data_IF_373687774845
#
_entry.id   IF_373687774845
#
_cell.length_a   1.000
_cell.length_b   1.000
_cell.length_c   1.000
_cell.angle_alpha   90.00
_cell.angle_beta   90.00
_cell.angle_gamma   90.00
#
_symmetry.space_group_name_H-M   'P 1'
#
loop_
_entity.id
_entity.type
_entity.pdbx_description
1 polymer ?
#
# COMPACT_ATOMS: atom_id res chain seq x y z
N UNK A 1 11.85 -11.93 15.71
CA UNK A 1 11.01 -11.04 15.84
C UNK A 1 10.58 -10.58 14.72
N UNK A 2 9.46 -10.84 13.74
CA UNK A 2 8.81 -11.29 12.53
C UNK A 2 7.99 -9.76 11.56
N UNK A 3 8.49 -9.70 10.35
CA UNK A 3 8.04 -8.65 10.15
C UNK A 3 6.97 -9.65 9.17
N UNK A 4 5.62 -8.71 8.93
CA UNK A 4 4.69 -8.92 8.20
C UNK A 4 4.48 -8.42 6.86
N UNK A 5 4.46 -8.97 5.44
CA UNK A 5 4.33 -8.14 4.30
C UNK A 5 2.98 -8.43 4.13
N UNK A 6 1.69 -7.22 4.05
CA UNK A 6 0.66 -7.14 3.60
C UNK A 6 0.59 -7.08 1.65
N UNK A 7 0.37 -7.73 1.48
CA UNK A 7 0.77 -7.64 -0.31
C UNK A 7 -1.22 -7.74 -0.71
N UNK A 8 -1.10 -6.37 -1.74
CA UNK A 8 -2.83 -6.23 -2.54
C UNK A 8 -1.80 -6.65 -3.67
N UNK A 9 -2.62 -7.82 -4.19
CA UNK A 9 -2.89 -8.21 -5.55
C UNK A 9 -3.28 -8.56 -6.80
N UNK A 10 -3.09 -9.03 -8.47
CA UNK A 10 -4.40 -9.87 -8.62
C UNK A 10 -3.76 -10.51 -9.92
N UNK A 11 -2.27 -10.67 -10.07
CA UNK A 11 -1.28 -11.92 -10.84
C UNK A 11 -1.40 -12.82 -9.80
N UNK A 12 -0.43 -13.61 -10.12
CA UNK A 12 0.29 -14.80 -9.63
C UNK A 12 1.43 -14.14 -8.88
N UNK A 13 1.97 -13.90 -7.55
CA UNK A 13 3.12 -13.13 -7.20
C UNK A 13 4.43 -14.05 -7.06
N UNK A 14 4.70 -14.52 -8.19
CA UNK A 14 6.01 -15.47 -7.78
C UNK A 14 7.06 -14.97 -7.55
N UNK A 15 7.33 -13.60 -7.33
CA UNK A 15 8.72 -13.07 -6.67
C UNK A 15 8.38 -13.30 -5.01
N UNK A 16 6.77 -12.97 -4.49
CA UNK A 16 6.45 -13.49 -3.36
C UNK A 16 7.23 -14.40 -2.96
N UNK A 17 6.37 -15.47 -3.37
CA UNK A 17 6.97 -16.96 -3.58
C UNK A 17 8.16 -17.41 -3.37
N UNK A 18 8.68 -16.78 -4.61
CA UNK A 18 10.32 -17.13 -4.13
C UNK A 18 11.08 -16.59 -2.92
N UNK A 19 10.41 -15.21 -2.29
CA UNK A 19 10.88 -14.50 -1.23
C UNK A 19 10.04 -15.61 -0.07
N UNK A 20 9.55 -15.77 -0.02
CA UNK A 20 8.45 -16.51 1.23
C UNK A 20 9.77 -17.69 1.62
N UNK A 21 9.54 -18.48 0.28
CA UNK A 21 10.74 -19.60 0.52
C UNK A 21 12.53 -19.21 1.04
N UNK A 22 12.90 -18.13 0.33
CA UNK A 22 14.61 -17.72 1.03
C UNK A 22 14.30 -17.03 2.91
N UNK A 23 13.40 -16.23 2.60
CA UNK A 23 12.94 -16.13 4.19
C UNK A 23 11.80 -17.13 5.19
N UNK A 24 11.88 -17.64 5.82
CA UNK A 24 10.73 -18.64 5.89
C UNK A 24 9.86 -17.67 8.01
N UNK A 25 11.21 -17.02 8.17
CA UNK A 25 10.78 -16.30 9.17
C UNK A 25 9.74 -14.90 8.92
N UNK A 26 9.44 -14.69 7.49
CA UNK A 26 8.96 -13.45 6.81
C UNK A 26 7.47 -14.30 6.82
N UNK A 27 6.70 -13.44 7.50
CA UNK A 27 5.00 -13.76 7.39
C UNK A 27 4.55 -12.67 6.19
N UNK A 28 3.45 -13.59 5.10
CA UNK A 28 3.38 -12.76 3.88
C UNK A 28 1.32 -12.95 3.89
N UNK A 29 0.68 -12.02 3.88
CA UNK A 29 -0.56 -11.94 4.10
C UNK A 29 -1.25 -11.42 2.71
N UNK A 30 -1.81 -11.85 1.90
CA UNK A 30 -1.99 -11.57 0.30
C UNK A 30 -3.51 -11.25 0.42
N UNK A 31 -4.19 -10.73 0.33
CA UNK A 31 -5.18 -9.82 -0.38
C UNK A 31 -5.17 -10.22 -2.34
N UNK A 32 -6.00 -11.78 -2.87
CA UNK A 32 -5.86 -11.65 -3.93
C UNK A 32 -7.15 -10.95 -4.65
N UNK A 33 -7.08 -10.47 -5.73
CA UNK A 33 -8.21 -9.58 -6.36
C UNK A 33 -9.46 -10.93 -6.14
N UNK A 34 -10.54 -10.82 -6.01
CA UNK A 34 -11.67 -11.70 -6.32
C UNK A 34 -12.17 -11.55 -7.97
N UNK A 35 -11.19 -10.78 -8.61
CA UNK A 35 -11.87 -11.21 -10.10
C UNK A 35 -10.38 -12.04 -10.62
N UNK A 36 -9.88 -12.52 -9.59
CA UNK A 36 -8.54 -13.42 -10.16
C UNK A 36 -8.91 -14.75 -9.72
N UNK A 37 -8.27 -15.55 -10.51
CA UNK A 37 -9.00 -16.60 -10.06
C UNK A 37 -7.76 -17.39 -8.98
N UNK A 38 -8.38 -17.99 -7.74
CA UNK A 38 -7.71 -18.00 -6.61
C UNK A 38 -6.52 -19.96 -6.38
N UNK A 39 -7.19 -20.12 -7.49
CA UNK A 39 -6.34 -21.71 -7.95
C UNK A 39 -4.72 -21.57 -8.54
N UNK A 40 -4.69 -20.08 -9.08
CA UNK A 40 -3.20 -19.91 -9.72
C UNK A 40 -2.32 -19.61 -8.25
N UNK A 41 -2.97 -19.45 -6.71
CA UNK A 41 -2.04 -19.31 -5.55
C UNK A 41 -2.09 -20.99 -5.16
N UNK A 42 -2.51 -22.05 -5.70
CA UNK A 42 -2.31 -23.32 -5.13
C UNK A 42 -0.75 -23.24 -4.73
N UNK A 43 -0.17 -23.08 -4.76
CA UNK A 43 1.63 -23.41 -4.83
C UNK A 43 1.87 -22.37 -3.35
N UNK A 44 1.50 -21.21 -3.47
CA UNK A 44 1.52 -20.48 -2.33
C UNK A 44 1.13 -20.73 -1.13
N UNK A 45 -0.42 -21.47 -1.52
CA UNK A 45 -0.93 -21.65 0.12
C UNK A 45 -0.35 -23.27 0.39
N UNK A 46 0.55 -23.67 -0.23
CA UNK A 46 1.19 -24.72 0.74
C UNK A 46 2.80 -24.36 1.66
N UNK A 47 3.25 -22.64 1.66
CA UNK A 47 4.14 -22.47 2.11
C UNK A 47 3.64 -21.90 3.28
N UNK A 48 3.82 -22.44 4.67
CA UNK A 48 3.97 -22.66 6.24
C UNK A 48 3.74 -20.91 6.56
N UNK A 49 4.36 -19.80 5.95
CA UNK A 49 4.11 -18.15 6.22
C UNK A 49 3.63 -17.63 5.16
N UNK A 50 3.12 -18.48 4.28
CA UNK A 50 1.86 -16.93 3.72
C UNK A 50 0.49 -17.97 3.87
N UNK A 51 -0.35 -16.54 3.97
CA UNK A 51 -1.53 -16.67 4.30
C UNK A 51 -2.23 -16.14 3.79
N UNK A 52 -3.09 -16.67 2.62
CA UNK A 52 -4.53 -15.98 1.62
C UNK A 52 -5.56 -15.82 2.25
N UNK A 53 -6.05 -14.31 2.49
CA UNK A 53 -6.97 -14.01 3.28
C UNK A 53 -7.95 -14.95 2.41
N UNK A 54 -9.41 -15.15 3.15
CA UNK A 54 -10.75 -15.65 2.53
C UNK A 54 -11.69 -15.11 2.17
N UNK A 55 -11.69 -14.14 2.63
CA UNK A 55 -12.70 -12.78 2.39
C UNK A 55 -11.63 -11.80 1.36
N UNK A 56 -11.99 -12.33 -0.25
CA UNK A 56 -11.88 -11.26 -1.35
C UNK A 56 -12.60 -9.91 -1.54
N UNK A 57 -11.94 -8.98 -1.92
CA UNK A 57 -12.98 -8.12 -2.54
C UNK A 57 -12.85 -7.41 -3.95
N UNK A 58 -14.08 -7.71 -4.76
CA UNK A 58 -13.79 -6.81 -6.24
C UNK A 58 -12.88 -5.19 -6.10
N UNK A 59 -11.66 -5.79 -6.44
CA UNK A 59 -10.66 -4.19 -6.16
C UNK A 59 -11.52 -3.32 -7.45
N UNK A 60 -11.84 -2.11 -7.54
CA UNK A 60 -11.59 -1.64 -8.94
C UNK A 60 -10.39 -0.07 -8.49
N UNK A 61 -9.54 -0.24 -9.21
CA UNK A 61 -8.30 0.72 -8.86
C UNK A 61 -8.79 2.04 -8.95
N UNK A 62 -8.00 2.33 -8.32
CA UNK A 62 -8.47 4.26 -7.20
C UNK A 62 -9.87 4.34 -6.57
N UNK A 63 -10.48 3.27 -6.13
CA UNK A 63 -11.76 3.02 -5.36
C UNK A 63 -11.63 2.79 -4.02
N UNK A 64 -12.55 3.15 -2.92
CA UNK A 64 -13.05 2.36 -2.03
C UNK A 64 -12.21 0.88 -1.55
N UNK A 65 -12.73 0.33 -2.47
CA UNK A 65 -12.77 -1.26 -2.48
C UNK A 65 -10.61 -1.47 -2.06
N UNK A 66 -9.65 -0.54 -2.68
CA UNK A 66 -8.61 -0.93 -2.23
C UNK A 66 -7.63 -0.55 -0.94
N UNK A 67 -9.01 0.46 -0.44
CA UNK A 67 -8.81 0.69 0.94
C UNK A 67 -9.43 -0.20 1.96
N UNK A 68 -10.16 -1.31 1.76
CA UNK A 68 -10.84 -2.25 2.23
C UNK A 68 -10.03 -3.34 2.11
N UNK A 69 -9.67 -3.83 1.11
CA UNK A 69 -8.44 -4.69 1.06
C UNK A 69 -7.58 -4.64 1.97
N UNK A 70 -7.37 -3.21 2.16
CA UNK A 70 -5.86 -3.09 2.80
C UNK A 70 -6.62 -3.02 4.40
N UNK A 71 -7.34 -3.25 4.87
CA UNK A 71 -7.98 -3.07 6.08
C UNK A 71 -8.09 -3.99 6.27
N UNK A 72 -8.67 -5.42 5.22
CA UNK A 72 -8.28 -6.67 6.12
C UNK A 72 -7.31 -7.19 6.10
N UNK A 73 -6.35 -6.82 5.33
CA UNK A 73 -4.73 -7.30 5.76
C UNK A 73 -3.93 -6.86 6.69
N UNK A 74 -4.89 -5.63 7.41
CA UNK A 74 -4.15 -5.22 8.47
C UNK A 74 -5.02 -5.84 9.39
N UNK A 75 -6.21 -6.32 9.25
CA UNK A 75 -6.85 -7.26 10.42
C UNK A 75 -6.05 -8.34 11.10
N UNK A 76 -6.39 -8.84 9.82
CA UNK A 76 -5.48 -10.45 9.19
C UNK A 76 -4.14 -10.58 10.50
N UNK A 77 -3.29 -9.68 9.53
CA UNK A 77 -1.69 -9.57 10.34
C UNK A 77 -1.66 -9.09 11.35
N UNK A 78 -2.56 -8.22 11.97
CA UNK A 78 -2.67 -8.01 13.70
C UNK A 78 -3.11 -8.93 14.59
N UNK A 79 -3.92 -10.22 13.67
CA UNK A 79 -4.69 -11.61 14.83
C UNK A 79 -3.53 -12.64 14.75
N UNK A 80 -2.15 -12.59 13.83
CA UNK A 80 -0.82 -13.47 14.66
C UNK A 80 -0.44 -12.31 15.42
N UNK A 81 -0.26 -12.60 17.02
CA UNK A 81 0.37 -11.75 18.00
C UNK A 81 1.66 -12.12 17.95
N UNK A 82 2.62 -12.96 17.02
CA UNK A 82 4.09 -12.68 16.71
C UNK A 82 4.54 -11.76 15.42
N UNK A 83 3.77 -11.12 14.56
CA UNK A 83 4.14 -10.07 14.04
C UNK A 83 4.27 -8.52 15.10
N UNK A 84 5.43 -8.03 14.46
CA UNK A 84 5.76 -6.95 14.98
C UNK A 84 5.95 -5.58 14.34
N UNK A 85 6.26 -5.52 13.23
CA UNK A 85 6.51 -4.65 12.02
C UNK A 85 5.64 -5.50 10.60
N UNK A 86 4.56 -4.41 9.88
CA UNK A 86 3.76 -4.48 8.89
C UNK A 86 4.20 -3.54 7.94
N UNK A 87 4.37 -4.29 6.62
CA UNK A 87 4.90 -3.80 5.39
C UNK A 87 3.81 -3.79 4.25
N UNK A 88 3.01 -3.03 4.15
CA UNK A 88 1.82 -2.31 2.64
C UNK A 88 2.50 -3.01 1.37
N UNK A 89 2.17 -3.75 0.48
CA UNK A 89 3.09 -3.78 -0.64
C UNK A 89 2.31 -4.37 -1.79
N UNK A 90 2.74 -3.80 -3.04
CA UNK A 90 2.33 -4.60 -4.37
C UNK A 90 3.01 -6.10 -4.41
N UNK A 91 2.15 -6.98 -5.79
CA UNK A 91 2.26 -7.70 -6.35
C UNK A 91 4.08 -7.31 -7.53
N UNK A 92 4.07 -5.93 -7.69
CA UNK A 92 5.44 -5.13 -8.18
C UNK A 92 6.43 -4.96 -7.77
N UNK A 93 6.45 -4.75 -6.52
CA UNK A 93 7.24 -4.42 -5.30
C UNK A 93 8.38 -5.44 -4.89
N UNK A 94 9.61 -4.96 -4.61
CA UNK A 94 10.96 -5.71 -4.48
C UNK A 94 11.06 -5.32 -3.27
N UNK A 95 11.85 -6.22 -2.24
CA UNK A 95 12.59 -5.67 -1.62
C UNK A 95 14.26 -5.57 -1.61
N UNK A 96 14.52 -4.54 -1.18
CA UNK A 96 15.83 -3.99 -1.09
C UNK A 96 17.11 -4.35 -0.14
N UNK A 97 16.55 -4.90 0.87
CA UNK A 97 17.49 -5.09 1.86
C UNK A 97 16.57 -6.33 2.29
N UNK A 98 17.43 -6.86 3.18
CA UNK A 98 17.18 -8.45 3.75
C UNK A 98 16.39 -7.97 5.18
N UNK A 99 15.08 -9.08 5.39
CA UNK A 99 13.89 -8.30 6.82
C UNK A 99 14.36 -8.65 7.59
N UNK A 100 15.72 -8.91 8.47
CA UNK A 100 16.45 -8.50 9.39
C UNK A 100 17.05 -7.15 9.18
N UNK A 101 17.64 -7.04 8.33
CA UNK A 101 17.91 -5.23 8.59
C UNK A 101 16.99 -4.40 8.83
N UNK A 102 15.81 -4.70 7.63
CA UNK A 102 14.50 -3.51 7.87
C UNK A 102 13.94 -3.37 9.59
N UNK A 103 14.35 -4.92 10.06
CA UNK A 103 13.46 -5.16 11.44
C UNK A 103 14.92 -4.39 12.60
N UNK A 104 15.96 -4.36 12.15
CA UNK A 104 16.91 -3.54 12.76
C UNK A 104 17.01 -2.05 12.84
N UNK A 105 16.60 -1.45 12.05
CA UNK A 105 16.48 -0.11 11.63
C UNK A 105 14.82 0.11 12.16
N UNK A 106 13.64 -0.40 12.12
CA UNK A 106 12.49 -0.27 13.05
C UNK A 106 13.24 -0.28 14.24
N UNK A 107 13.17 -1.38 14.69
CA UNK A 107 13.89 -1.77 16.36
C UNK A 107 14.52 -0.39 17.21
N UNK A 108 15.11 0.26 15.87
CA UNK A 108 15.64 1.96 16.78
C UNK A 108 14.88 2.84 16.63
N UNK A 109 14.09 2.78 16.33
CA UNK A 109 12.74 3.99 16.32
C UNK A 109 11.95 3.60 17.75
N UNK A 110 11.05 4.80 17.86
CA UNK A 110 10.40 4.67 19.19
C UNK A 110 9.05 3.99 18.69
N UNK A 111 8.77 2.82 19.68
CA UNK A 111 7.64 2.69 19.50
C UNK A 111 6.45 3.17 19.35
N UNK A 112 5.46 2.44 18.48
CA UNK A 112 4.49 3.53 17.65
C UNK A 112 4.89 4.05 16.49
N UNK A 113 5.73 3.55 15.80
CA UNK A 113 6.51 4.39 14.64
C UNK A 113 5.65 4.08 13.53
N UNK A 114 5.03 4.83 12.60
CA UNK A 114 4.50 4.99 11.17
C UNK A 114 5.51 5.64 9.97
N UNK A 115 6.14 5.18 9.17
CA UNK A 115 6.39 5.60 8.03
C UNK A 115 5.15 5.55 6.84
N UNK A 116 4.80 6.64 6.72
CA UNK A 116 3.81 7.06 5.60
C UNK A 116 4.03 8.21 4.86
N UNK A 117 4.39 8.38 3.80
CA UNK A 117 4.18 9.76 2.99
C UNK A 117 2.82 10.39 3.15
N UNK A 118 2.53 11.83 3.66
CA UNK A 118 2.00 12.67 3.44
C UNK A 118 2.02 14.03 3.24
N UNK A 119 1.32 14.62 2.35
CA UNK A 119 1.43 16.34 2.20
C UNK A 119 0.33 16.92 1.58
N UNK A 120 0.14 17.99 2.04
CA UNK A 120 -0.87 18.86 1.56
C UNK A 120 -1.02 19.16 0.04
N UNK A 121 -2.37 19.14 -0.39
CA UNK A 121 -2.57 19.18 -1.94
C UNK A 121 -3.64 20.45 -2.17
N UNK A 122 -3.77 21.12 -2.76
CA UNK A 122 -4.85 22.57 -3.18
C UNK A 122 -5.00 21.32 -4.17
N UNK A 123 -4.27 20.75 -4.99
CA UNK A 123 -4.66 20.60 -6.51
C UNK A 123 -5.49 19.16 -6.36
N UNK A 124 -5.80 18.47 -5.04
CA UNK A 124 -6.32 17.17 -5.12
C UNK A 124 -7.71 17.32 -4.25
N UNK A 125 -7.75 18.85 -3.95
CA UNK A 125 -9.12 18.91 -3.16
C UNK A 125 -10.24 18.40 -3.73
N UNK A 126 -10.60 18.39 -5.05
CA UNK A 126 -11.98 17.82 -5.67
C UNK A 126 -12.41 16.29 -5.47
N UNK A 127 -11.33 15.48 -5.15
CA UNK A 127 -10.95 14.19 -4.68
C UNK A 127 -12.07 13.78 -3.21
N UNK A 128 -11.82 14.84 -2.32
CA UNK A 128 -12.43 14.30 -0.91
C UNK A 128 -14.29 15.60 -1.31
N UNK A 129 -13.84 16.66 -1.81
CA UNK A 129 -15.05 17.82 -1.56
C UNK A 129 -16.20 16.95 -2.33
N UNK A 130 -16.46 16.18 -2.73
CA UNK A 130 -17.96 15.69 -2.85
C UNK A 130 -17.97 14.49 -3.25
N UNK A 131 -19.11 13.65 -3.48
CA UNK A 131 -19.38 12.42 -3.54
C UNK A 131 -19.25 12.32 -5.07
N UNK A 132 -18.55 11.24 -5.02
CA UNK A 132 -18.41 10.69 -6.66
C UNK A 132 -19.22 9.65 -6.92
N UNK A 133 -20.35 9.96 -7.57
CA UNK A 133 -21.11 8.36 -7.98
C UNK A 133 -20.89 7.25 -8.83
N UNK A 134 -19.44 7.76 -9.56
CA UNK A 134 -18.46 6.82 -10.22
C UNK A 134 -17.28 6.23 -9.42
N UNK A 135 -17.53 6.65 -8.33
CA UNK A 135 -16.07 6.24 -7.29
C UNK A 135 -16.61 4.91 -7.05
N UNK A 136 -15.18 4.06 -6.58
CA UNK A 136 -15.26 2.61 -6.88
C UNK A 136 -15.65 1.97 -7.65
N UNK A 137 -16.52 2.19 -8.98
CA UNK A 137 -16.96 1.44 -10.16
C UNK A 137 -16.20 1.28 -11.43
N UNK A 138 -16.31 0.57 -12.57
CA UNK A 138 -16.18 0.38 -13.28
C UNK A 138 -15.95 1.74 -14.58
N UNK A 139 -17.11 2.55 -13.85
CA UNK A 139 -16.90 3.59 -14.98
C UNK A 139 -16.13 4.45 -14.53
N UNK A 140 -15.41 4.76 -13.46
CA UNK A 140 -14.31 6.07 -13.02
C UNK A 140 -13.20 6.17 -13.90
N UNK A 141 -12.72 5.07 -14.68
CA UNK A 141 -11.86 4.70 -15.51
C UNK A 141 -12.65 5.16 -17.08
N UNK A 142 -13.22 5.14 -17.86
CA UNK A 142 -13.89 5.01 -18.68
C UNK A 142 -14.37 6.49 -19.04
N UNK A 143 -14.72 7.16 -20.12
CA UNK A 143 -14.68 8.63 -20.81
C UNK A 143 -15.99 9.36 -20.01
N UNK A 144 -17.42 8.59 -19.47
CA UNK A 144 -18.01 9.12 -18.50
C UNK A 144 -17.44 10.03 -17.51
N UNK A 145 -16.84 8.51 -16.78
CA UNK A 145 -16.17 9.06 -15.26
C UNK A 145 -14.87 9.82 -15.24
N UNK A 146 -14.40 9.84 -16.25
CA UNK A 146 -12.88 11.01 -17.05
C UNK A 146 -13.70 12.10 -17.06
N UNK A 147 -14.70 12.30 -17.55
CA UNK A 147 -15.49 13.89 -17.82
C UNK A 147 -16.01 14.46 -16.80
N UNK A 148 -16.47 13.60 -15.76
CA UNK A 148 -17.33 14.06 -14.65
C UNK A 148 -16.22 14.30 -13.65
N UNK A 149 -15.20 13.45 -13.89
CA UNK A 149 -14.10 14.07 -12.62
C UNK A 149 -13.76 15.00 -13.30
N UNK A 150 -13.05 15.96 -14.64
CA UNK A 150 -12.76 17.17 -15.32
C UNK A 150 -13.70 17.80 -14.98
N UNK A 151 -15.05 17.60 -14.40
CA UNK A 151 -15.80 18.85 -14.30
C UNK A 151 -15.92 19.21 -12.83
N UNK A 152 -15.64 18.48 -11.82
CA UNK A 152 -15.16 18.58 -10.62
C UNK A 152 -13.98 19.21 -10.22
N UNK A 153 -13.17 19.11 -10.88
CA UNK A 153 -11.62 19.71 -10.97
C UNK A 153 -12.00 21.14 -11.36
N UNK A 154 -12.62 21.36 -12.47
CA UNK A 154 -13.16 22.51 -12.79
C UNK A 154 -13.74 23.61 -11.82
N UNK A 155 -15.01 22.97 -11.34
CA UNK A 155 -15.79 23.54 -10.46
C UNK A 155 -14.89 23.81 -8.85
N UNK A 156 -14.43 22.63 -8.71
CA UNK A 156 -13.09 23.17 -7.47
C UNK A 156 -12.08 24.50 -7.48
N UNK A 157 -12.00 24.70 -8.42
CA UNK A 157 -11.29 25.91 -9.08
C UNK A 157 -12.21 27.47 -8.40
N UNK A 158 -13.12 26.84 -8.56
CA UNK A 158 -14.36 28.52 -8.75
C UNK A 158 -14.52 28.86 -7.07
N UNK A 159 -14.35 27.36 -5.94
CA UNK A 159 -14.26 27.44 -4.95
C UNK A 159 -13.18 27.26 -3.83
N UNK A 160 -12.11 27.98 -3.81
CA UNK A 160 -10.89 28.04 -3.14
C UNK A 160 -11.71 27.12 -1.39
N UNK A 161 -10.64 26.24 -0.74
CA UNK A 161 -10.68 25.57 0.03
C UNK A 161 -9.10 24.52 0.40
N UNK A 162 -9.14 24.41 1.97
CA UNK A 162 -7.97 23.96 2.69
C UNK A 162 -7.92 23.00 2.05
N UNK A 163 -6.46 22.65 1.92
CA UNK A 163 -5.56 21.63 1.55
C UNK A 163 -5.99 20.56 2.27
N UNK A 164 -6.13 19.37 0.72
CA UNK A 164 -6.15 17.83 1.73
C UNK A 164 -4.83 17.18 1.56
N UNK A 165 -4.65 16.21 2.82
CA UNK A 165 -3.98 15.17 2.53
C UNK A 165 -3.81 14.17 1.68
N UNK A 166 -2.48 14.31 1.09
CA UNK A 166 -2.56 13.21 0.00
C UNK A 166 -1.35 12.44 -0.03
N UNK A 167 -0.78 11.46 -0.12
CA UNK A 167 0.56 10.48 -0.46
C UNK A 167 0.34 9.51 -1.35
N UNK A 168 1.26 8.73 -0.96
CA UNK A 168 1.18 7.22 -1.36
C UNK A 168 0.27 6.59 -0.40
N UNK A 169 -0.37 5.51 -1.03
CA UNK A 169 -0.56 4.33 -0.01
C UNK A 169 0.02 3.34 0.62
N UNK A 170 1.01 3.29 0.07
CA UNK A 170 2.39 2.44 1.18
C UNK A 170 2.78 2.65 1.75
N UNK A 171 3.05 1.97 2.72
CA UNK A 171 3.19 1.83 4.42
C UNK A 171 3.87 1.36 5.55
N UNK A 172 5.13 1.61 6.25
CA UNK A 172 5.04 0.53 7.25
C UNK A 172 4.81 1.06 8.63
N UNK A 173 4.46 0.01 9.21
CA UNK A 173 4.18 0.81 10.68
C UNK A 173 4.62 -0.64 11.86
N UNK A 174 4.65 -0.10 12.79
CA UNK A 174 4.82 -1.23 14.14
C UNK A 174 3.28 -1.75 14.45
N UNK A 175 3.49 -2.57 15.01
CA UNK A 175 1.82 -2.83 15.94
C UNK A 175 1.27 -2.05 16.76
N UNK A 176 1.65 -1.08 17.29
CA UNK A 176 1.07 -0.24 18.17
C UNK A 176 0.34 1.09 17.10
N UNK A 177 1.31 1.36 15.99
CA UNK A 177 0.74 2.18 15.18
C UNK A 177 -0.40 1.57 14.22
N UNK A 178 -0.33 0.57 13.62
CA UNK A 178 -0.98 -0.52 13.13
C UNK A 178 -2.53 -0.29 13.45
N UNK A 179 -2.10 -0.89 14.72
CA UNK A 179 -3.54 -0.71 15.96
C UNK A 179 -4.55 0.79 15.84
N UNK A 180 -3.67 1.62 16.02
CA UNK A 180 -4.18 3.24 15.88
C UNK A 180 -4.77 3.43 14.79
N UNK A 181 -4.22 3.20 13.43
CA UNK A 181 -4.46 3.66 12.30
C UNK A 181 -5.91 2.49 12.13
N UNK A 182 -6.05 1.42 12.67
CA UNK A 182 -7.00 0.22 12.32
C UNK A 182 -7.96 0.78 13.26
N UNK A 183 -8.02 1.40 14.14
CA UNK A 183 -9.03 2.04 15.16
C UNK A 183 -9.50 3.13 14.53
N UNK A 184 -8.51 4.17 14.14
CA UNK A 184 -9.24 5.40 13.51
C UNK A 184 -9.90 5.45 12.59
N UNK A 185 -9.41 3.86 11.67
CA UNK A 185 -10.56 3.54 10.34
C UNK A 185 -11.79 3.08 10.93
N UNK A 186 -12.38 3.80 11.93
CA UNK A 186 -13.88 3.08 12.34
C UNK A 186 -15.03 3.65 10.98
N UNK A 187 -16.38 3.34 11.76
CA UNK A 187 -17.23 3.18 10.45
C UNK A 187 -17.51 4.37 9.75
N UNK A 188 -17.69 5.56 10.58
CA UNK A 188 -17.49 6.91 9.87
C UNK A 188 -16.96 7.37 9.13
N UNK A 189 -15.43 7.37 9.30
CA UNK A 189 -14.40 7.60 8.35
C UNK A 189 -14.35 6.69 7.22
N UNK A 190 -15.11 5.33 7.42
CA UNK A 190 -15.16 4.60 5.93
C UNK A 190 -16.10 4.71 4.75
N UNK A 191 -17.17 5.36 6.04
CA UNK A 191 -18.57 5.77 5.45
C UNK A 191 -18.34 7.08 4.35
N UNK A 192 -17.38 7.83 5.12
CA UNK A 192 -17.17 9.50 4.38
C UNK A 192 -15.89 9.26 2.98
N UNK A 193 -15.39 7.65 3.37
CA UNK A 193 -14.15 7.68 2.13
C UNK A 193 -15.06 6.72 0.88
N UNK A 194 -16.10 6.34 1.10
CA UNK A 194 -16.34 5.34 0.21
C UNK A 194 -17.54 5.51 -0.90
N UNK A 195 -17.29 7.06 -1.28
CA UNK A 195 -17.55 7.85 -2.44
C UNK A 195 -16.68 8.67 -2.87
N UNK A 196 -15.59 8.81 -2.68
CA UNK A 196 -14.53 9.62 -2.34
C UNK A 196 -13.77 9.21 -3.87
N UNK A 197 -12.79 10.19 -4.32
CA UNK A 197 -11.87 9.73 -5.66
C UNK A 197 -10.66 9.38 -4.94
N UNK A 198 -10.00 8.07 -5.79
CA UNK A 198 -8.55 7.57 -4.86
C UNK A 198 -8.67 7.97 -3.57
N UNK A 199 -9.75 7.07 -3.01
CA UNK A 199 -9.45 7.19 -1.74
C UNK A 199 -7.89 6.28 -1.17
N UNK A 200 -7.22 5.66 -1.38
CA UNK A 200 -6.08 5.40 -1.17
C UNK A 200 -4.80 5.97 -1.09
N UNK A 201 -4.97 7.42 -1.78
CA UNK A 201 -3.83 8.22 -1.52
C UNK A 201 -4.69 9.31 -0.45
N UNK A 202 -5.67 9.73 0.29
CA UNK A 202 -6.01 10.04 0.96
C UNK A 202 -6.10 9.68 2.38
N UNK A 203 -7.14 8.44 2.34
CA UNK A 203 -7.27 7.79 3.81
C UNK A 203 -6.33 7.89 4.59
N UNK A 204 -4.94 6.78 4.43
CA UNK A 204 -4.20 7.04 5.80
C UNK A 204 -3.74 8.17 6.14
N UNK A 205 -3.64 9.45 5.13
CA UNK A 205 -2.94 10.83 5.48
C UNK A 205 -3.98 11.58 6.03
N UNK A 206 -5.99 11.46 5.97
CA UNK A 206 -6.52 12.15 6.75
C UNK A 206 -6.51 11.00 8.38
N UNK A 207 -6.55 9.89 8.51
CA UNK A 207 -6.16 9.24 9.63
C UNK A 207 -5.18 9.67 10.22
N UNK A 208 -4.15 10.35 10.12
CA UNK A 208 -3.22 11.12 10.74
C UNK A 208 -3.21 12.10 11.84
N UNK A 209 -4.45 13.05 11.46
CA UNK A 209 -4.76 13.48 12.12
C UNK A 209 -5.59 13.40 13.36
N UNK A 210 -5.54 11.73 13.14
CA UNK A 210 -7.06 11.42 14.58
C UNK A 210 -6.07 10.15 15.24
N UNK A 211 -4.94 10.27 15.07
CA UNK A 211 -4.11 9.37 15.76
C UNK A 211 -3.50 9.84 17.00
N UNK A 212 -3.39 8.81 18.25
CA UNK A 212 -3.01 9.40 19.32
C UNK A 212 -1.43 9.77 19.29
N UNK A 213 -0.84 10.64 20.26
CA UNK A 213 0.38 10.73 20.30
C UNK A 213 1.39 9.93 20.25
N UNK A 214 0.97 8.75 20.95
CA UNK A 214 1.63 7.62 21.32
C UNK A 214 2.46 6.94 19.59
N UNK A 215 1.80 7.29 18.64
CA UNK A 215 1.94 7.41 17.10
C UNK A 215 3.21 8.23 17.28
N UNK A 216 4.41 7.78 16.68
CA UNK A 216 5.31 8.65 16.13
C UNK A 216 5.71 8.15 14.08
N UNK A 217 4.60 9.31 13.68
CA UNK A 217 4.68 9.60 12.14
C UNK A 217 5.92 9.76 11.61
N UNK A 218 6.69 9.37 10.73
CA UNK A 218 8.12 9.62 9.84
C UNK A 218 7.11 10.11 8.92
N UNK A 219 7.55 11.14 8.00
CA UNK A 219 6.61 11.30 6.74
C UNK A 219 7.77 11.14 5.48
N UNK A 220 7.90 9.70 5.46
CA UNK A 220 8.32 8.76 4.60
C UNK A 220 8.43 7.39 4.20
N UNK A 221 8.00 6.68 3.43
CA UNK A 221 7.19 5.59 3.09
C UNK A 221 8.23 4.74 2.64
N UNK A 222 9.38 4.55 2.50
CA UNK A 222 10.86 3.90 2.38
C UNK A 222 10.49 2.87 1.13
N UNK A 223 9.74 3.70 0.54
CA UNK A 223 9.89 2.63 -1.34
C UNK A 223 10.08 3.76 -2.30
N UNK A 224 10.90 2.92 -3.03
CA UNK A 224 11.85 3.90 -3.71
C UNK A 224 10.69 3.91 -5.29
N UNK A 225 10.21 4.90 -6.14
CA UNK A 225 9.50 5.16 -7.23
C UNK A 225 10.08 5.99 -7.86
N UNK A 226 10.33 5.33 -9.16
CA UNK A 226 10.25 6.24 -10.31
C UNK A 226 9.62 6.70 -11.65
N UNK A 227 9.69 8.07 -11.56
CA UNK A 227 8.65 8.36 -12.59
C UNK A 227 9.22 9.78 -13.58
N UNK A 228 9.33 9.69 -14.80
CA UNK A 228 9.40 10.34 -15.64
C UNK A 228 8.58 11.08 -16.29
N UNK A 229 8.47 12.14 -16.37
CA UNK A 229 7.63 13.30 -16.99
C UNK A 229 6.15 13.65 -16.32
N UNK A 230 5.22 13.71 -16.91
CA UNK A 230 4.10 13.96 -16.57
C UNK A 230 3.57 12.45 -16.24
N UNK A 231 4.00 11.42 -16.31
CA UNK A 231 3.40 10.18 -16.20
C UNK A 231 2.27 9.93 -14.90
N UNK A 232 1.59 9.27 -14.98
CA UNK A 232 1.04 9.25 -13.33
C UNK A 232 1.04 7.76 -13.40
N UNK A 233 1.74 6.66 -13.72
CA UNK A 233 2.44 5.27 -13.48
C UNK A 233 4.17 5.42 -13.50
N UNK A 234 4.19 4.47 -12.26
CA UNK A 234 5.82 4.29 -12.15
C UNK A 234 6.40 3.76 -12.96
N UNK A 235 7.75 3.98 -13.25
CA UNK A 235 8.83 3.05 -14.56
C UNK A 235 8.82 1.82 -14.09
N UNK A 236 9.07 0.57 -14.94
CA UNK A 236 9.82 -0.57 -14.75
C UNK A 236 11.37 0.08 -14.66
N UNK A 237 11.59 -0.72 -13.26
CA UNK A 237 13.06 -0.65 -13.04
C UNK A 237 13.90 -2.07 -13.57
N UNK A 238 14.82 -1.86 -14.15
CA UNK A 238 15.98 -2.93 -14.41
C UNK A 238 16.73 -3.47 -13.36
N UNK A 239 17.71 -4.25 -13.16
CA UNK A 239 18.52 -4.79 -12.70
C UNK A 239 19.37 -3.94 -11.71
N UNK A 240 20.14 -3.27 -12.97
CA UNK A 240 21.24 -2.37 -12.93
C UNK A 240 20.67 -1.50 -11.79
N UNK A 241 19.12 -0.96 -11.81
CA UNK A 241 18.95 -0.01 -11.33
C UNK A 241 18.30 -0.21 -9.96
N UNK A 242 18.11 -1.45 -10.12
CA UNK A 242 17.97 -2.29 -8.28
C UNK A 242 19.46 -2.16 -7.84
N UNK A 243 20.54 -2.64 -8.25
CA UNK A 243 21.66 -2.53 -7.53
C UNK A 243 22.16 -1.17 -7.12
N UNK A 244 21.92 -0.62 -8.03
CA UNK A 244 22.20 0.82 -7.11
C UNK A 244 21.62 1.24 -6.30
N UNK A 245 20.30 0.57 -6.09
CA UNK A 245 19.52 1.36 -4.61
C UNK A 245 20.09 -0.13 -4.07
N UNK A 246 21.03 -0.45 -3.43
CA UNK A 246 21.29 -1.22 -2.29
C UNK A 246 22.23 -0.25 -1.55
N UNK A 247 21.87 -0.57 -0.04
CA UNK A 247 22.27 0.37 0.63
C UNK A 247 21.11 1.82 0.61
N UNK A 248 20.82 2.21 -0.10
CA UNK A 248 19.56 3.26 -0.24
C UNK A 248 19.04 3.03 1.63
N UNK A 249 18.54 4.51 1.75
CA UNK A 249 17.11 4.17 2.93
C UNK A 249 15.89 3.32 2.65
N UNK A 250 15.85 3.33 1.31
CA UNK A 250 14.40 2.73 0.91
C UNK A 250 14.76 0.96 1.01
N UNK A 251 13.07 0.67 1.48
CA UNK A 251 13.29 -1.09 1.83
C UNK A 251 12.64 -1.55 0.52
N UNK A 252 11.73 -1.41 0.00
CA UNK A 252 11.43 -1.63 -1.40
C UNK A 252 11.47 -0.88 -2.67
N UNK A 253 11.56 -1.27 -3.73
CA UNK A 253 11.13 -0.20 -4.94
C UNK A 253 10.13 -1.14 -5.90
N UNK A 254 9.62 -0.48 -6.89
CA UNK A 254 8.68 -0.36 -7.57
C UNK A 254 8.71 0.77 -9.05
N UNK A 255 8.33 0.19 -9.89
CA UNK A 255 7.66 -1.42 -10.32
C UNK A 255 8.74 -2.23 -10.82
N UNK A 256 8.99 -3.52 -10.82
CA UNK A 256 9.94 -4.52 -10.99
C UNK A 256 9.10 -6.05 -11.89
N UNK A 257 9.49 -6.22 -12.56
CA UNK A 257 9.10 -6.87 -13.07
C UNK A 257 9.40 -8.60 -12.57
N UNK A 258 8.76 -10.14 -12.96
CA UNK A 258 8.85 -10.55 -12.13
C UNK A 258 10.39 -11.20 -11.94
N UNK A 259 10.83 -11.17 -13.32
CA UNK A 259 11.99 -12.06 -14.06
C UNK A 259 13.63 -11.12 -13.11
N UNK A 260 13.24 -9.46 -13.64
CA UNK A 260 13.98 -8.90 -12.89
C UNK A 260 14.09 -8.91 -11.04
N UNK A 261 12.97 -9.23 -10.66
CA UNK A 261 12.81 -9.19 -9.40
C UNK A 261 13.34 -10.51 -9.05
N UNK A 262 13.50 -11.75 -9.36
CA UNK A 262 13.70 -12.97 -9.38
C UNK A 262 15.27 -12.82 -9.24
N UNK A 263 15.70 -12.42 -10.20
CA UNK A 263 17.23 -12.02 -10.71
C UNK A 263 17.82 -11.21 -9.13
N UNK A 264 17.15 -10.06 -8.69
CA UNK A 264 17.78 -9.43 -7.94
C UNK A 264 17.36 -10.09 -6.43
N UNK A 265 16.51 -10.88 -6.45
CA UNK A 265 16.41 -11.61 -4.91
C UNK A 265 17.72 -12.63 -4.64
N UNK A 266 18.46 -12.99 -5.62
CA UNK A 266 19.34 -13.84 -5.92
C UNK A 266 21.06 -13.07 -5.51
N UNK A 267 21.03 -11.65 -5.86
CA UNK A 267 21.20 -11.08 -4.97
C UNK A 267 21.80 -10.33 -3.24
N UNK A 268 20.60 -10.69 -2.79
CA UNK A 268 20.47 -10.13 -1.55
C UNK A 268 21.16 -11.33 -0.88
N UNK A 269 21.51 -10.77 0.16
CA UNK A 269 22.45 -11.53 0.83
C UNK A 269 21.92 -12.43 1.73
#
# INVERSE_FOLDING_TARGET
MSSALMLLCHRPPHYVAALAQRYPQLRVYIHYDAKSDVAELASLRRLANVHVLAERTHIHWAGFSMVAATLALMRDALADGGNRYFHLISGDCVLLQPPAAIEAEFARQAPGTLFLQSQPSHRLRYRLRWNAPHADTRWQRRLPGKLLTKCWQAADRLWPAAPVASGSQWFSADRTALQALLAAANTDTQAYFRHKLCPDEHFFQYLLGRLPETVHHINHNRRYLCFHGSGNHPQWLDLAQLQQLGGSENWFARKVHTNTALAFLDTLP
#
